data_IF_359586554201
#
_entry.id   IF_359586554201
#
_cell.length_a   1.000
_cell.length_b   1.000
_cell.length_c   1.000
_cell.angle_alpha   90.00
_cell.angle_beta   90.00
_cell.angle_gamma   90.00
#
_symmetry.space_group_name_H-M   'P 1'
#
loop_
_entity.id
_entity.type
_entity.pdbx_description
1 polymer ?
#
# COMPACT_ATOMS: atom_id res chain seq x y z
N UNK A 1 12.46 3.13 -15.62
CA UNK A 1 11.81 3.54 -17.71
C UNK A 1 11.85 4.38 -18.15
N UNK A 2 12.77 5.23 -18.41
CA UNK A 2 12.97 6.45 -19.08
C UNK A 2 12.37 6.75 -20.55
N UNK A 3 10.76 6.86 -20.21
CA UNK A 3 10.11 7.24 -21.91
C UNK A 3 10.91 8.32 -22.67
N UNK A 4 11.81 9.31 -22.05
CA UNK A 4 12.36 10.23 -23.04
C UNK A 4 13.15 9.00 -24.28
N UNK A 5 12.29 8.74 -25.22
CA UNK A 5 12.89 8.40 -26.65
C UNK A 5 14.14 9.71 -26.85
N UNK A 6 15.43 9.40 -26.85
CA UNK A 6 16.34 10.29 -27.71
C UNK A 6 15.81 11.16 -29.21
N UNK A 7 15.66 12.23 -28.96
CA UNK A 7 15.48 12.71 -30.25
C UNK A 7 15.89 12.27 -31.73
N UNK A 8 17.01 11.55 -31.57
CA UNK A 8 17.65 11.18 -32.57
C UNK A 8 16.41 9.81 -33.09
N UNK A 9 16.15 9.17 -32.75
CA UNK A 9 15.64 8.29 -32.23
C UNK A 9 13.98 8.23 -32.74
N UNK A 10 13.22 9.36 -32.04
CA UNK A 10 12.10 9.80 -32.62
C UNK A 10 11.77 10.35 -33.95
N UNK A 11 13.26 10.94 -34.52
CA UNK A 11 13.38 11.81 -35.75
C UNK A 11 13.62 10.52 -37.10
N UNK A 12 13.99 9.51 -36.47
CA UNK A 12 14.36 8.12 -37.34
C UNK A 12 12.60 7.36 -37.50
N UNK A 13 12.08 7.37 -36.36
CA UNK A 13 10.92 6.57 -36.29
C UNK A 13 10.03 7.58 -37.13
N UNK A 14 9.89 8.77 -36.95
CA UNK A 14 8.99 9.88 -37.37
C UNK A 14 9.31 10.02 -39.61
N UNK A 15 10.76 9.61 -39.90
CA UNK A 15 10.64 9.44 -41.09
C UNK A 15 10.18 8.53 -41.45
N UNK A 16 9.90 7.30 -40.84
CA UNK A 16 9.94 5.81 -41.89
C UNK A 16 7.68 5.99 -41.40
N UNK A 17 7.40 6.54 -41.02
CA UNK A 17 5.44 7.28 -40.83
C UNK A 17 5.42 8.21 -41.67
N UNK A 18 4.33 8.27 -42.27
CA UNK A 18 3.47 9.23 -43.16
C UNK A 18 3.15 10.40 -42.24
N UNK A 19 3.07 11.68 -42.63
CA UNK A 19 2.49 12.93 -42.40
C UNK A 19 1.82 13.00 -41.73
N UNK A 20 0.33 12.16 -42.57
CA UNK A 20 -1.33 12.21 -41.54
C UNK A 20 -0.98 11.49 -40.06
N UNK A 21 0.04 10.18 -40.74
CA UNK A 21 0.10 10.02 -38.60
C UNK A 21 0.55 10.73 -37.68
N UNK A 22 1.54 11.48 -38.36
CA UNK A 22 2.51 12.12 -37.30
C UNK A 22 1.71 13.22 -36.94
N UNK A 23 0.54 13.70 -37.45
CA UNK A 23 -0.25 14.76 -37.35
C UNK A 23 -1.74 14.03 -36.27
N UNK A 24 -2.05 12.76 -36.66
CA UNK A 24 -2.63 12.48 -35.85
C UNK A 24 -2.10 12.36 -34.21
N UNK A 25 -0.93 11.66 -34.14
CA UNK A 25 -0.22 11.35 -32.98
C UNK A 25 0.33 12.81 -32.08
N UNK A 26 0.21 13.32 -32.75
CA UNK A 26 0.40 15.28 -32.46
C UNK A 26 -0.79 15.60 -31.39
N UNK A 27 -1.94 15.37 -32.28
CA UNK A 27 -3.12 15.52 -31.64
C UNK A 27 -3.52 14.82 -30.58
N UNK A 28 -3.46 13.60 -30.53
CA UNK A 28 -3.36 12.59 -29.50
C UNK A 28 -2.58 13.13 -28.46
N UNK A 29 -1.35 13.43 -28.96
CA UNK A 29 -0.24 13.56 -27.40
C UNK A 29 -0.91 15.37 -26.82
N UNK A 30 -1.81 16.30 -27.59
CA UNK A 30 -1.73 17.45 -27.04
C UNK A 30 -3.13 17.49 -26.32
N UNK A 31 -3.94 16.46 -26.72
CA UNK A 31 -5.18 16.06 -25.72
C UNK A 31 -4.78 15.33 -24.75
N UNK A 32 -3.60 14.58 -24.82
CA UNK A 32 -3.45 13.95 -23.40
C UNK A 32 -2.88 15.43 -22.63
N UNK A 33 -1.82 16.49 -23.08
CA UNK A 33 -1.09 17.51 -22.27
C UNK A 33 -2.47 18.40 -21.57
N UNK A 34 -3.68 18.72 -22.44
CA UNK A 34 -4.62 18.77 -21.79
C UNK A 34 -5.86 18.50 -20.96
N UNK A 35 -5.45 17.15 -20.78
CA UNK A 35 -5.91 16.55 -19.68
C UNK A 35 -5.19 16.25 -18.60
N UNK A 36 -3.87 16.50 -18.76
CA UNK A 36 -3.27 16.28 -17.68
C UNK A 36 -2.65 18.12 -16.77
N UNK A 37 -2.88 19.34 -17.78
CA UNK A 37 -3.47 20.38 -17.20
C UNK A 37 -4.47 20.47 -16.34
N UNK A 38 -5.58 19.82 -16.63
CA UNK A 38 -6.84 19.71 -15.97
C UNK A 38 -6.65 19.47 -14.72
N UNK A 39 -5.53 18.41 -14.70
CA UNK A 39 -5.51 17.25 -13.79
C UNK A 39 -4.40 18.00 -12.68
N UNK A 40 -3.56 19.01 -12.86
CA UNK A 40 -2.77 20.41 -12.74
C UNK A 40 -3.32 21.13 -11.98
N UNK A 41 -4.22 21.84 -12.39
CA UNK A 41 -5.38 22.94 -12.31
C UNK A 41 -6.48 22.76 -11.16
N UNK A 42 -6.90 21.17 -11.18
CA UNK A 42 -7.66 20.53 -10.10
C UNK A 42 -6.88 20.21 -8.88
N UNK A 43 -5.87 19.64 -8.97
CA UNK A 43 -5.18 19.33 -7.84
C UNK A 43 -4.56 20.72 -6.79
N UNK A 44 -4.45 21.81 -7.99
CA UNK A 44 -4.46 23.18 -7.19
C UNK A 44 -5.25 23.86 -6.65
N UNK A 45 -6.52 23.85 -6.92
CA UNK A 45 -7.90 24.05 -6.47
C UNK A 45 -7.80 23.33 -5.41
N UNK A 46 -7.96 21.71 -5.28
CA UNK A 46 -7.83 20.98 -3.69
C UNK A 46 -6.69 21.40 -2.97
N UNK A 47 -5.62 22.02 -3.33
CA UNK A 47 -4.66 22.61 -2.22
C UNK A 47 -5.20 23.42 -1.62
N UNK A 48 -6.00 24.10 -2.20
CA UNK A 48 -6.43 25.55 -2.14
C UNK A 48 -7.56 25.55 -0.82
N UNK A 49 -8.31 24.36 -0.93
CA UNK A 49 -9.27 24.59 -0.33
C UNK A 49 -9.62 23.76 0.82
N UNK A 50 -7.97 22.69 0.76
CA UNK A 50 -7.35 21.74 1.89
C UNK A 50 -7.38 22.92 2.99
N UNK A 51 -6.11 23.86 2.37
CA UNK A 51 -5.56 24.91 3.32
C UNK A 51 -6.31 25.61 3.67
N UNK A 52 -7.78 26.10 3.72
CA UNK A 52 -8.73 27.19 4.09
C UNK A 52 -9.16 26.56 4.87
N UNK A 53 -9.14 24.99 4.99
CA UNK A 53 -9.95 23.90 5.81
C UNK A 53 -9.04 23.86 7.38
N UNK A 54 -7.90 24.23 6.84
CA UNK A 54 -6.97 24.18 8.10
C UNK A 54 -5.64 22.98 7.91
N UNK A 55 -6.15 22.10 6.64
CA UNK A 55 -5.25 21.20 6.60
C UNK A 55 -3.66 21.29 6.00
N UNK A 56 -2.80 20.77 6.68
CA UNK A 56 -1.50 21.00 6.17
C UNK A 56 -0.73 19.73 4.96
N UNK A 57 0.08 20.77 4.37
CA UNK A 57 0.10 19.96 2.82
C UNK A 57 0.90 18.07 3.55
N UNK A 58 1.67 18.37 4.21
CA UNK A 58 1.77 16.68 5.10
C UNK A 58 0.65 16.00 5.35
N UNK A 59 -0.62 16.10 5.52
CA UNK A 59 -1.68 15.39 5.86
C UNK A 59 -2.54 14.93 4.62
N UNK A 60 -2.26 15.59 3.59
CA UNK A 60 -2.91 15.22 2.27
C UNK A 60 -1.94 14.71 1.77
N UNK A 61 -0.68 14.33 2.06
CA UNK A 61 0.60 12.93 1.59
C UNK A 61 0.82 14.15 0.08
N UNK A 62 1.04 15.49 0.22
CA UNK A 62 2.18 15.85 -1.11
C UNK A 62 3.33 16.51 -0.80
N UNK A 63 3.73 16.00 0.14
CA UNK A 63 5.32 15.50 0.25
C UNK A 63 5.54 14.57 0.76
N UNK A 64 6.53 14.11 -0.03
CA UNK A 64 7.48 12.54 -0.03
C UNK A 64 8.26 12.80 1.55
N UNK A 65 7.46 12.63 2.49
CA UNK A 65 8.57 12.33 3.61
C UNK A 65 8.73 11.06 3.58
N UNK A 66 10.26 10.77 3.06
CA UNK A 66 11.09 9.46 2.85
C UNK A 66 11.25 8.87 4.63
N UNK A 67 9.64 8.91 5.29
CA UNK A 67 9.62 7.83 6.72
C UNK A 67 8.72 6.64 6.29
N UNK A 68 8.80 5.81 5.80
CA UNK A 68 7.87 4.53 5.36
C UNK A 68 7.44 4.17 6.56
N UNK A 69 5.95 4.40 6.61
CA UNK A 69 5.09 4.02 7.34
C UNK A 69 3.96 3.57 6.51
N UNK A 70 4.35 2.07 6.08
CA UNK A 70 2.70 1.63 5.58
C UNK A 70 1.66 1.13 6.74
N UNK A 71 0.56 0.95 6.67
CA UNK A 71 -0.59 0.60 5.71
C UNK A 71 -1.76 1.09 6.28
N UNK A 72 -2.29 1.91 5.53
CA UNK A 72 -3.91 1.73 5.42
C UNK A 72 -4.20 1.58 4.08
N UNK A 73 -4.26 0.64 3.00
CA UNK A 73 -4.48 0.65 1.46
C UNK A 73 -5.83 0.32 1.54
N UNK A 74 -6.75 1.53 1.77
CA UNK A 74 -7.80 1.88 0.62
C UNK A 74 -7.75 1.41 -0.66
N UNK A 75 -8.07 -0.28 -0.86
CA UNK A 75 -8.09 -0.66 -1.83
C UNK A 75 -9.32 0.11 -2.48
N UNK A 76 -9.38 1.00 -3.60
CA UNK A 76 -10.09 1.69 -4.38
C UNK A 76 -10.66 0.25 -5.62
N UNK A 77 -11.53 0.03 -4.91
CA UNK A 77 -12.44 -0.94 -6.06
C UNK A 77 -12.49 -0.65 -7.29
N UNK A 78 -11.44 -1.42 -7.92
CA UNK A 78 -11.31 -1.37 -9.54
C UNK A 78 -12.45 -2.02 -9.76
N UNK A 79 -13.96 -1.32 -9.96
CA UNK A 79 -14.93 -2.30 -10.99
C UNK A 79 -14.77 -3.26 -11.72
N UNK A 80 -14.03 -4.00 -11.80
CA UNK A 80 -13.61 -5.35 -12.71
C UNK A 80 -12.50 -6.74 -11.95
N UNK A 81 -11.79 -6.30 -11.23
CA UNK A 81 -11.15 -7.59 -10.90
C UNK A 81 -11.76 -8.22 -9.78
N UNK A 82 -11.59 -9.56 -10.03
CA UNK A 82 -12.07 -10.84 -8.63
C UNK A 82 -10.82 -10.47 -7.57
N UNK A 83 -11.84 -10.19 -6.23
CA UNK A 83 -10.93 -10.51 -5.68
C UNK A 83 -9.99 -11.55 -5.28
N UNK A 84 -9.43 -11.75 -4.20
CA UNK A 84 -8.28 -13.07 -4.17
C UNK A 84 -9.78 -14.16 -2.78
N UNK A 85 -9.67 -15.50 -3.38
CA UNK A 85 -10.49 -15.78 -1.88
C UNK A 85 -9.59 -15.78 -0.60
N UNK A 86 -10.41 -14.95 0.18
CA UNK A 86 -9.42 -14.93 2.05
C UNK A 86 -9.16 -15.74 2.21
N UNK A 87 -7.77 -16.39 2.74
CA UNK A 87 -7.07 -16.92 3.60
C UNK A 87 -6.75 -16.68 5.05
N UNK A 88 -7.62 -17.50 5.88
CA UNK A 88 -7.12 -17.21 7.33
C UNK A 88 -5.70 -17.71 8.00
N UNK A 89 -4.96 -17.19 8.15
CA UNK A 89 -3.47 -17.51 8.68
C UNK A 89 -3.59 -17.81 10.51
N UNK A 90 -3.43 -19.01 11.06
CA UNK A 90 -3.26 -19.10 12.29
C UNK A 90 -1.76 -18.67 12.96
N UNK A 91 -1.62 -17.65 13.55
CA UNK A 91 -0.47 -17.11 14.10
C UNK A 91 0.20 -18.52 15.21
N UNK A 92 0.67 -18.99 14.79
CA UNK A 92 2.05 -19.86 15.74
C UNK A 92 2.52 -18.70 16.54
N UNK A 93 2.60 -19.46 17.96
CA UNK A 93 3.17 -18.50 19.14
C UNK A 93 4.57 -18.66 18.92
N UNK A 94 5.75 -20.05 18.59
CA UNK A 94 6.54 -20.32 18.79
C UNK A 94 7.45 -19.80 17.62
N UNK A 95 6.66 -19.68 16.21
CA UNK A 95 7.49 -19.04 15.14
C UNK A 95 7.70 -17.53 15.26
N UNK A 96 6.82 -16.68 16.58
CA UNK A 96 7.19 -15.40 16.17
C UNK A 96 8.31 -14.77 17.01
N UNK A 97 8.76 -13.47 16.29
CA UNK A 97 10.02 -12.98 16.68
C UNK A 97 8.97 -11.56 17.41
N UNK A 98 10.18 -11.25 18.38
CA UNK A 98 10.37 -10.22 19.58
C UNK A 98 11.26 -8.84 19.36
N UNK A 99 10.62 -7.68 19.81
CA UNK A 99 11.97 -6.65 20.13
C UNK A 99 12.00 -6.06 20.99
N UNK A 100 12.96 -5.23 21.81
CA UNK A 100 12.62 -4.19 22.55
C UNK A 100 12.66 -2.95 22.15
N UNK A 101 12.22 -2.13 22.21
CA UNK A 101 11.99 -0.83 22.17
C UNK A 101 11.75 0.05 22.83
N UNK A 102 12.33 1.28 23.08
CA UNK A 102 11.70 1.97 24.36
C UNK A 102 11.67 1.64 25.77
N UNK A 103 11.81 0.57 26.27
CA UNK A 103 12.06 -0.92 27.28
C UNK A 103 10.66 -1.46 27.40
N UNK A 104 10.34 -1.56 26.38
CA UNK A 104 8.79 -2.40 25.97
C UNK A 104 8.76 -3.35 24.87
N UNK A 105 8.59 -4.70 25.32
CA UNK A 105 8.80 -5.76 24.47
C UNK A 105 7.08 -5.30 22.99
N UNK A 106 7.55 -5.67 21.85
CA UNK A 106 7.30 -5.71 20.79
C UNK A 106 6.81 -6.85 19.70
N UNK A 107 5.86 -7.37 19.46
CA UNK A 107 5.78 -8.20 18.32
C UNK A 107 6.53 -8.25 17.15
N UNK A 108 7.17 -8.75 16.39
CA UNK A 108 7.56 -8.26 14.81
C UNK A 108 6.24 -8.76 14.14
N UNK A 109 6.12 -7.90 13.73
CA UNK A 109 4.77 -8.29 12.98
C UNK A 109 4.98 -9.02 11.60
N UNK A 110 6.17 -8.55 10.86
CA UNK A 110 6.93 -9.04 9.53
C UNK A 110 8.49 -9.05 9.28
N UNK A 111 8.89 -10.43 8.76
CA UNK A 111 10.47 -10.61 8.74
C UNK A 111 11.02 -9.75 7.79
N UNK A 112 10.28 -9.16 6.89
CA UNK A 112 11.27 -8.14 6.14
C UNK A 112 11.70 -6.60 7.27
N UNK A 113 10.71 -6.42 8.55
CA UNK A 113 11.46 -5.66 9.37
C UNK A 113 12.52 -6.28 10.45
N UNK A 114 12.87 -7.17 10.18
CA UNK A 114 13.75 -7.77 10.76
C UNK A 114 15.36 -7.14 10.54
N UNK A 115 15.70 -7.00 9.35
CA UNK A 115 16.89 -6.41 9.07
C UNK A 115 16.89 -5.19 9.08
N UNK A 116 15.44 -3.84 9.02
CA UNK A 116 15.19 -3.10 9.49
C UNK A 116 15.63 -2.48 10.89
N UNK A 117 15.44 -2.96 11.70
CA UNK A 117 15.49 -3.11 13.06
C UNK A 117 17.21 -3.74 13.75
N UNK A 118 17.42 -4.78 12.97
CA UNK A 118 18.80 -4.63 13.24
C UNK A 118 19.89 -4.10 12.94
N UNK A 119 19.81 -2.82 11.49
CA UNK A 119 20.31 -2.05 11.30
C UNK A 119 20.22 -1.00 12.37
N UNK A 120 19.08 -0.89 12.71
CA UNK A 120 19.09 0.52 13.56
C UNK A 120 19.47 -0.18 14.92
N UNK A 121 20.11 -1.08 15.24
CA UNK A 121 20.67 -1.72 16.96
C UNK A 121 19.52 -2.02 17.32
N UNK A 122 18.32 -2.01 16.85
CA UNK A 122 17.40 -2.83 17.69
C UNK A 122 17.47 -4.56 17.89
N UNK A 123 17.79 -5.33 19.15
CA UNK A 123 17.46 -6.71 18.56
C UNK A 123 16.29 -7.50 18.65
N UNK A 124 16.21 -8.28 17.74
CA UNK A 124 15.24 -8.96 17.20
C UNK A 124 15.23 -10.55 18.28
N UNK A 125 14.62 -10.82 19.02
CA UNK A 125 14.52 -12.78 18.96
C UNK A 125 13.53 -13.32 18.74
N UNK A 126 14.02 -14.69 18.94
CA UNK A 126 12.66 -15.95 18.93
C UNK A 126 12.02 -16.15 20.05
N UNK A 127 10.37 -15.94 20.13
CA UNK A 127 10.18 -16.63 21.67
C UNK A 127 11.20 -17.38 22.20
N UNK A 128 11.85 -18.27 22.01
CA UNK A 128 12.72 -19.54 23.09
C UNK A 128 13.67 -18.52 23.72
N UNK A 129 14.21 -17.21 22.67
CA UNK A 129 14.90 -16.17 23.73
C UNK A 129 14.38 -14.98 24.13
N UNK A 130 13.17 -14.70 24.33
CA UNK A 130 12.70 -13.54 25.14
C UNK A 130 13.06 -13.41 26.62
N UNK A 131 13.32 -12.76 27.25
CA UNK A 131 13.80 -12.44 28.68
C UNK A 131 12.87 -12.96 29.14
N UNK A 132 13.04 -13.71 30.84
CA UNK A 132 11.70 -14.03 31.46
C UNK A 132 11.08 -12.86 31.87
N UNK A 133 11.32 -12.12 32.39
CA UNK A 133 10.91 -10.35 32.54
C UNK A 133 9.88 -10.36 31.76
N UNK A 134 9.95 -10.35 30.48
CA UNK A 134 8.69 -9.84 29.22
C UNK A 134 8.00 -11.42 29.13
N UNK A 135 8.13 -12.48 29.64
CA UNK A 135 7.02 -13.19 29.49
C UNK A 135 5.56 -12.76 29.89
N UNK A 136 5.03 -12.06 30.57
CA UNK A 136 3.99 -11.53 30.58
C UNK A 136 3.26 -10.97 29.98
N UNK A 137 4.32 -10.22 28.84
CA UNK A 137 3.71 -9.60 27.75
C UNK A 137 3.65 -10.10 26.99
N UNK A 138 4.03 -11.19 26.81
CA UNK A 138 3.67 -11.93 25.24
C UNK A 138 2.71 -12.56 24.90
N UNK A 139 1.84 -13.16 26.21
CA UNK A 139 0.69 -13.36 25.91
C UNK A 139 -0.66 -12.44 25.50
N UNK A 140 -0.49 -11.47 26.10
CA UNK A 140 -1.49 -9.89 25.62
C UNK A 140 -0.83 -9.36 24.12
N UNK A 141 -0.04 -9.47 23.68
CA UNK A 141 0.55 -8.91 22.74
C UNK A 141 0.26 -10.00 21.04
N UNK A 142 0.33 -11.29 21.54
CA UNK A 142 -0.32 -12.38 21.02
C UNK A 142 -1.45 -12.42 20.47
N UNK A 143 -2.61 -12.33 21.82
CA UNK A 143 -3.83 -12.24 21.44
C UNK A 143 -4.35 -10.89 20.51
N UNK A 144 -3.63 -9.74 20.98
CA UNK A 144 -4.09 -8.34 19.93
C UNK A 144 -3.36 -8.76 18.44
N UNK A 145 -2.51 -9.51 18.32
CA UNK A 145 -2.10 -9.64 16.99
C UNK A 145 -3.07 -10.80 16.49
N UNK A 146 -3.63 -11.92 17.14
CA UNK A 146 -4.82 -12.41 16.94
C UNK A 146 -6.06 -11.77 16.62
N UNK A 147 -6.76 -10.57 17.43
CA UNK A 147 -7.39 -10.11 17.06
C UNK A 147 -7.23 -9.28 15.75
N UNK A 148 -6.48 -8.24 15.70
CA UNK A 148 -6.08 -7.79 14.22
C UNK A 148 -5.97 -9.07 13.32
N UNK A 149 -5.57 -9.86 13.18
CA UNK A 149 -5.63 -11.29 12.05
C UNK A 149 -7.25 -11.18 11.86
N UNK A 150 -7.96 -11.79 12.94
CA UNK A 150 -8.97 -11.69 12.68
C UNK A 150 -10.07 -10.50 11.96
N UNK A 151 -10.08 -9.65 12.63
CA UNK A 151 -10.79 -8.31 11.78
C UNK A 151 -9.81 -8.16 10.35
N UNK A 152 -9.10 -8.46 10.08
CA UNK A 152 -8.46 -8.41 8.66
C UNK A 152 -8.54 -9.31 7.78
N UNK A 153 -8.94 -10.86 8.40
CA UNK A 153 -9.72 -11.69 7.83
C UNK A 153 -10.87 -11.35 7.17
N UNK A 154 -11.65 -11.20 8.48
CA UNK A 154 -13.35 -10.60 7.98
C UNK A 154 -13.64 -9.43 7.37
N UNK A 155 -12.93 -8.67 7.21
CA UNK A 155 -12.55 -7.16 6.08
C UNK A 155 -12.48 -7.68 4.97
N UNK A 156 -11.75 -8.96 4.65
CA UNK A 156 -11.39 -9.23 3.22
C UNK A 156 -12.50 -10.19 2.63
N UNK A 157 -13.26 -11.03 4.00
CA UNK A 157 -14.57 -11.57 3.73
C UNK A 157 -15.44 -10.80 3.17
N UNK A 158 -15.45 -9.45 3.65
CA UNK A 158 -16.91 -8.92 3.65
C UNK A 158 -16.44 -7.91 2.00
N UNK A 159 -15.32 -7.75 1.73
CA UNK A 159 -14.84 -7.50 0.13
C UNK A 159 -15.19 -8.55 -0.73
N UNK A 160 -14.90 -10.21 -0.53
CA UNK A 160 -15.73 -11.09 -1.25
C UNK A 160 -16.95 -11.08 -1.52
N UNK A 161 -17.61 -10.81 -0.18
CA UNK A 161 -18.79 -11.15 -0.28
C UNK A 161 -19.68 -10.28 -1.33
N UNK A 162 -19.23 -8.82 -0.71
CA UNK A 162 -19.56 -7.85 -1.69
C UNK A 162 -19.66 -8.30 -3.00
N UNK A 163 -18.45 -8.60 -4.01
CA UNK A 163 -18.19 -9.18 -4.68
C UNK A 163 -19.07 -10.63 -5.13
N UNK A 164 -18.91 -11.21 -4.27
CA UNK A 164 -19.79 -12.45 -4.69
C UNK A 164 -21.23 -12.43 -5.19
N UNK A 165 -21.46 -11.49 -4.41
CA UNK A 165 -23.32 -11.20 -4.13
C UNK A 165 -23.47 -10.49 -5.75
N UNK A 166 -22.83 -9.54 -6.22
CA UNK A 166 -22.74 -9.15 -7.27
C UNK A 166 -22.49 -9.88 -8.57
N UNK A 167 -21.67 -11.15 -8.45
CA UNK A 167 -21.44 -11.64 -9.36
C UNK A 167 -21.83 -13.70 -9.15
N UNK A 168 -22.81 -13.70 -8.35
CA UNK A 168 -23.03 -15.05 -8.30
C UNK A 168 -22.63 -16.25 -7.82
N UNK A 169 -21.64 -15.65 -7.14
CA UNK A 169 -20.17 -16.89 -6.31
C UNK A 169 -20.92 -17.08 -4.87
N UNK A 170 -20.11 -18.36 -4.48
CA UNK A 170 -20.45 -18.71 -3.08
C UNK A 170 -20.14 -17.77 -2.23
N UNK A 171 -20.96 -17.29 -1.23
CA UNK A 171 -20.29 -16.59 0.12
C UNK A 171 -20.05 -17.04 1.16
N UNK A 172 -18.59 -16.85 1.76
CA UNK A 172 -17.64 -17.14 2.71
C UNK A 172 -18.76 -16.31 4.20
N UNK A 173 -19.14 -17.68 5.30
CA UNK A 173 -19.44 -17.08 6.55
C UNK A 173 -18.01 -16.78 7.23
N UNK A 174 -18.07 -15.37 7.81
CA UNK A 174 -17.45 -14.61 9.07
C UNK A 174 -17.10 -15.54 9.69
N UNK A 175 -15.70 -15.48 10.88
CA UNK A 175 -15.61 -16.09 11.83
C UNK A 175 -15.60 -14.91 13.03
#
# INVERSE_FOLDING_TARGET
>A
MSILLDKKELKKAAKEISVAKIHEAIEVLQSVIADRQKEIDTIEQIKQLAKAQGFSLEQLGLQLTTNVVAEVVEEKVEAGKRPTKPKFKTLNPESQFFYVENGKLHLLKTHTMKKGLEERGIKVVPFAKVEKKFQSEISPLIAEAVAQATESFNSKVEIWNAWAEQNGNEILTQK
#
